data_IF_609560280496
#
_entry.id   IF_609560280496
#
_cell.length_a   1.000
_cell.length_b   1.000
_cell.length_c   1.000
_cell.angle_alpha   90.00
_cell.angle_beta   90.00
_cell.angle_gamma   90.00
#
_symmetry.space_group_name_H-M   'P 1'
#
loop_
_entity.id
_entity.type
_entity.pdbx_description
1 polymer ?
#
# COMPACT_ATOMS: atom_id res chain seq x y z
N UNK A 1 21.72 38.14 47.28
CA UNK A 1 21.02 38.33 45.88
C UNK A 1 20.42 36.79 45.01
N UNK A 2 19.14 36.46 45.58
CA UNK A 2 18.70 34.85 45.19
C UNK A 2 18.25 35.80 43.61
N UNK A 3 18.05 35.09 42.87
CA UNK A 3 17.21 34.81 41.74
C UNK A 3 15.88 34.03 41.78
N UNK A 4 14.47 34.68 41.61
CA UNK A 4 13.30 33.29 41.91
C UNK A 4 13.24 33.39 40.54
N UNK A 5 13.34 32.17 40.18
CA UNK A 5 12.57 31.49 38.72
C UNK A 5 11.20 31.34 38.56
N UNK A 6 10.55 32.08 37.76
CA UNK A 6 9.29 32.31 37.18
C UNK A 6 8.90 30.53 37.09
N UNK A 7 7.48 30.01 37.85
CA UNK A 7 6.73 29.28 37.59
C UNK A 7 5.96 29.02 36.56
N UNK A 8 6.49 28.05 35.80
CA UNK A 8 5.35 27.82 33.94
C UNK A 8 4.61 26.86 34.95
N UNK A 9 3.50 27.31 34.28
CA UNK A 9 1.80 26.57 35.02
C UNK A 9 1.61 25.60 34.25
N UNK A 10 2.37 23.96 34.50
CA UNK A 10 1.86 22.97 33.40
C UNK A 10 0.57 23.01 33.19
N UNK A 11 0.22 22.34 31.98
CA UNK A 11 -0.83 22.01 31.82
C UNK A 11 -1.42 20.30 32.17
N UNK A 12 -2.28 19.98 32.56
CA UNK A 12 -2.23 18.55 33.67
C UNK A 12 -2.96 18.02 32.35
N UNK A 13 -2.20 16.84 32.23
CA UNK A 13 -2.46 15.70 31.42
C UNK A 13 -3.71 15.16 32.34
N UNK A 14 -5.04 14.57 31.62
CA UNK A 14 -5.96 14.05 31.81
C UNK A 14 -5.25 12.35 32.73
N UNK A 15 -5.48 12.27 33.83
CA UNK A 15 -5.18 11.34 34.75
C UNK A 15 -4.97 9.68 33.59
N UNK A 16 -6.45 9.85 32.97
CA UNK A 16 -6.40 8.47 32.32
C UNK A 16 -5.46 7.99 31.16
N UNK A 17 -4.62 9.02 30.68
CA UNK A 17 -3.27 8.70 29.77
C UNK A 17 -2.61 8.40 30.99
N UNK A 18 -2.50 8.76 31.76
CA UNK A 18 -1.36 8.57 32.53
C UNK A 18 -1.46 7.04 33.14
N UNK A 19 -3.15 6.78 33.42
CA UNK A 19 -3.06 5.20 33.85
C UNK A 19 -2.74 4.22 33.22
N UNK A 20 -3.27 4.53 31.27
CA UNK A 20 -3.38 3.65 30.23
C UNK A 20 -1.57 3.59 30.14
N UNK A 21 -0.67 4.75 29.91
CA UNK A 21 0.71 4.70 29.68
C UNK A 21 1.27 4.16 30.74
N UNK A 22 0.95 4.07 32.31
CA UNK A 22 1.35 3.40 33.35
C UNK A 22 1.15 1.93 33.28
N UNK A 23 0.19 1.53 32.72
CA UNK A 23 -0.19 -0.12 33.03
C UNK A 23 0.47 -0.49 31.56
N UNK A 24 0.24 0.49 30.52
CA UNK A 24 1.39 -0.03 29.32
C UNK A 24 2.76 -0.26 29.78
N UNK A 25 3.38 0.80 30.82
CA UNK A 25 4.66 0.55 30.96
C UNK A 25 4.80 -0.40 32.15
N UNK A 26 3.67 -0.47 33.17
CA UNK A 26 4.07 -1.68 34.64
C UNK A 26 4.07 -3.17 33.71
N UNK A 27 2.73 -3.50 32.48
CA UNK A 27 3.32 -4.79 32.10
C UNK A 27 4.29 -4.82 30.94
N UNK A 28 4.79 -4.08 30.74
CA UNK A 28 5.82 -3.95 29.85
C UNK A 28 6.89 -3.86 30.42
N UNK A 29 7.15 -3.88 32.09
CA UNK A 29 8.57 -3.55 32.44
C UNK A 29 8.70 -5.25 33.01
N UNK A 30 8.02 -6.05 33.19
CA UNK A 30 8.47 -7.49 33.51
C UNK A 30 9.11 -8.32 32.16
N UNK A 31 9.11 -7.62 31.09
CA UNK A 31 9.95 -8.47 29.70
C UNK A 31 10.77 -7.85 29.60
N UNK A 32 12.47 -9.24 29.84
CA UNK A 32 13.63 -8.80 29.35
C UNK A 32 14.26 -7.97 28.20
N UNK A 33 14.77 -6.74 28.37
CA UNK A 33 15.40 -5.77 26.84
C UNK A 33 15.58 -6.65 25.97
N UNK A 34 16.05 -7.71 25.77
CA UNK A 34 16.22 -8.37 24.25
C UNK A 34 15.48 -9.19 23.53
N UNK A 35 13.56 -9.60 24.30
CA UNK A 35 12.36 -10.00 23.63
C UNK A 35 11.96 -8.93 23.06
N UNK A 36 12.34 -7.24 23.54
CA UNK A 36 11.42 -5.93 23.27
C UNK A 36 11.91 -5.22 21.98
N UNK A 37 12.71 -5.22 21.73
CA UNK A 37 13.76 -5.27 20.26
C UNK A 37 13.01 -6.03 19.41
N UNK A 38 13.26 -7.63 19.17
CA UNK A 38 13.02 -8.23 18.32
C UNK A 38 11.75 -8.57 17.61
N UNK A 39 10.16 -8.02 18.85
CA UNK A 39 9.02 -8.00 19.02
C UNK A 39 8.94 -6.79 17.94
N UNK A 40 8.90 -6.02 18.31
CA UNK A 40 9.18 -4.24 17.74
C UNK A 40 9.59 -4.57 15.87
N UNK A 41 10.56 -5.21 15.84
CA UNK A 41 11.18 -5.32 15.04
C UNK A 41 10.08 -6.16 14.10
N UNK A 42 9.67 -7.03 14.35
CA UNK A 42 8.98 -8.20 13.75
C UNK A 42 7.26 -7.46 13.18
N UNK A 43 6.90 -6.78 14.36
CA UNK A 43 5.45 -5.63 14.43
C UNK A 43 6.20 -4.86 13.08
N UNK A 44 7.04 -4.04 12.98
CA UNK A 44 7.13 -3.07 11.98
C UNK A 44 7.57 -3.92 10.35
N UNK A 45 8.18 -4.89 10.61
CA UNK A 45 8.53 -5.82 9.29
C UNK A 45 6.91 -6.53 8.87
N UNK A 46 5.62 -7.22 9.82
CA UNK A 46 4.69 -7.68 9.04
C UNK A 46 4.17 -6.68 8.60
N UNK A 47 3.83 -5.08 9.05
CA UNK A 47 3.23 -4.17 8.83
C UNK A 47 3.86 -3.72 7.14
N UNK A 48 4.95 -3.75 6.94
CA UNK A 48 5.72 -3.42 5.24
C UNK A 48 5.29 -5.16 4.33
N UNK A 49 5.56 -5.75 4.67
CA UNK A 49 5.23 -7.07 3.45
C UNK A 49 3.88 -6.98 3.54
N UNK A 50 2.85 -6.80 4.31
CA UNK A 50 2.13 -6.90 3.97
C UNK A 50 1.09 -7.97 2.74
N UNK A 51 0.31 -6.82 1.87
CA UNK A 51 -0.46 -7.31 0.77
C UNK A 51 0.86 -6.83 -0.71
N UNK A 52 1.67 -5.88 -0.46
CA UNK A 52 2.36 -5.53 -1.51
C UNK A 52 3.34 -5.88 -2.00
N UNK A 53 3.67 -6.92 -1.46
CA UNK A 53 4.76 -7.91 -1.97
C UNK A 53 4.74 -8.28 -3.26
N UNK A 54 2.90 -8.43 -3.34
CA UNK A 54 2.37 -9.20 -4.61
C UNK A 54 2.49 -8.03 -6.02
N UNK A 55 2.46 -7.10 -5.50
CA UNK A 55 2.38 -5.63 -6.32
C UNK A 55 4.07 -5.52 -7.15
N UNK A 56 4.89 -6.26 -6.81
CA UNK A 56 6.46 -6.02 -7.06
C UNK A 56 6.47 -6.24 -8.76
N UNK A 57 6.31 -7.54 -9.31
CA UNK A 57 6.55 -7.68 -10.19
C UNK A 57 6.05 -7.45 -11.49
N UNK A 58 4.99 -6.41 -11.03
CA UNK A 58 4.17 -5.13 -11.97
C UNK A 58 4.99 -4.16 -11.95
N UNK A 59 5.68 -3.69 -10.75
CA UNK A 59 6.36 -2.42 -10.67
C UNK A 59 7.71 -3.43 -11.33
N UNK A 60 8.48 -3.78 -11.25
CA UNK A 60 9.43 -4.08 -12.24
C UNK A 60 9.34 -4.68 -13.62
N UNK A 61 7.76 -4.55 -14.02
CA UNK A 61 7.86 -4.54 -15.63
C UNK A 61 7.37 -3.36 -16.16
N UNK A 62 6.92 -2.52 -15.20
CA UNK A 62 7.04 -1.13 -15.75
C UNK A 62 8.36 -0.90 -15.39
N UNK A 63 9.31 -1.04 -14.91
CA UNK A 63 10.21 0.04 -14.87
C UNK A 63 11.46 0.07 -16.05
N UNK A 64 11.21 -1.63 -16.36
CA UNK A 64 12.43 -2.98 -16.77
C UNK A 64 13.24 -3.35 -15.79
N UNK A 65 13.61 -5.09 -16.14
CA UNK A 65 13.87 -5.57 -15.03
C UNK A 65 15.26 -4.98 -13.95
N UNK A 66 16.18 -4.72 -14.83
CA UNK A 66 17.58 -4.17 -13.96
C UNK A 66 16.96 -2.84 -13.31
N UNK A 67 16.49 -1.72 -13.85
CA UNK A 67 15.93 -0.83 -13.46
C UNK A 67 15.66 -0.95 -11.84
N UNK A 68 14.25 -1.95 -12.41
CA UNK A 68 13.53 -2.22 -10.93
C UNK A 68 14.66 -2.37 -9.58
N UNK A 69 15.19 -3.35 -9.99
CA UNK A 69 16.03 -3.73 -9.07
C UNK A 69 16.84 -2.53 -7.86
N UNK A 70 17.66 -1.58 -9.36
CA UNK A 70 18.07 -0.38 -8.56
C UNK A 70 16.82 0.31 -7.95
N UNK A 71 15.88 0.81 -8.35
CA UNK A 71 15.04 1.23 -7.88
C UNK A 71 14.79 0.97 -6.27
N UNK A 72 14.78 -0.45 -6.46
CA UNK A 72 14.08 -0.87 -5.19
C UNK A 72 15.02 -0.80 -4.17
N UNK A 73 16.47 -1.05 -4.33
CA UNK A 73 17.66 -0.62 -3.31
C UNK A 73 17.66 1.25 -3.08
N UNK A 74 17.45 2.16 -3.93
CA UNK A 74 17.22 3.42 -4.01
C UNK A 74 15.91 3.61 -3.11
N UNK A 75 15.15 3.10 -3.34
CA UNK A 75 13.59 3.45 -2.46
C UNK A 75 13.87 2.75 -1.19
N UNK A 76 14.47 2.18 -0.63
CA UNK A 76 14.55 1.33 0.27
C UNK A 76 15.53 2.21 1.50
N UNK A 77 16.81 2.59 0.70
CA UNK A 77 17.93 3.67 1.31
C UNK A 77 17.22 4.64 1.68
N UNK A 78 16.12 5.48 0.35
CA UNK A 78 15.53 6.93 0.82
C UNK A 78 14.73 6.84 1.65
N UNK A 79 13.67 5.61 1.81
CA UNK A 79 12.83 5.68 3.09
C UNK A 79 13.64 5.20 4.80
N UNK A 80 14.63 4.63 4.60
CA UNK A 80 15.53 4.64 5.57
C UNK A 80 15.60 5.98 5.82
N UNK A 81 16.54 6.63 5.08
CA UNK A 81 17.14 7.65 5.32
C UNK A 81 15.92 8.85 5.85
N UNK A 82 14.81 9.21 5.29
CA UNK A 82 13.50 9.52 5.81
C UNK A 82 12.73 9.25 6.94
N UNK A 83 12.98 8.24 7.13
CA UNK A 83 12.65 8.04 8.43
C UNK A 83 13.56 8.52 9.75
N UNK A 84 14.65 8.31 9.35
CA UNK A 84 15.80 9.16 10.40
C UNK A 84 15.78 10.31 10.69
N UNK A 85 15.94 11.13 9.18
CA UNK A 85 15.45 12.56 9.34
C UNK A 85 13.97 13.06 9.93
N UNK A 86 12.92 12.14 10.29
CA UNK A 86 11.87 12.40 10.71
C UNK A 86 12.08 12.33 12.47
N UNK A 87 12.98 11.84 13.06
CA UNK A 87 13.07 10.97 13.94
C UNK A 87 14.24 12.14 14.55
N UNK A 88 14.85 12.82 13.74
CA UNK A 88 16.19 13.76 14.57
C UNK A 88 15.01 15.06 13.91
N UNK A 89 14.61 15.38 13.24
CA UNK A 89 13.18 16.55 12.92
C UNK A 89 12.64 16.65 14.43
N UNK A 90 12.25 15.51 15.00
CA UNK A 90 11.66 14.95 16.40
C UNK A 90 12.12 15.58 17.08
N UNK A 91 13.58 15.34 17.58
CA UNK A 91 14.19 15.70 18.65
C UNK A 91 14.59 17.13 18.40
N UNK A 92 14.82 17.73 17.51
CA UNK A 92 15.25 18.89 17.44
C UNK A 92 14.03 19.87 17.37
N UNK A 93 13.07 19.58 16.89
CA UNK A 93 11.82 20.34 17.14
C UNK A 93 11.18 19.78 18.87
N UNK A 94 11.51 19.05 19.51
CA UNK A 94 10.78 18.80 20.58
C UNK A 94 9.12 18.08 20.57
N UNK A 95 9.17 17.28 19.89
CA UNK A 95 7.60 16.94 18.98
C UNK A 95 7.89 15.67 18.90
N UNK A 96 6.83 14.79 19.22
CA UNK A 96 6.92 13.21 18.92
C UNK A 96 5.77 12.80 17.66
N UNK A 97 5.34 13.55 16.98
CA UNK A 97 4.13 13.46 15.78
C UNK A 97 4.65 14.17 15.22
N UNK A 98 4.45 13.61 13.53
CA UNK A 98 4.64 14.07 12.31
C UNK A 98 3.97 15.49 12.47
N UNK A 99 2.64 15.71 12.35
CA UNK A 99 1.81 16.53 12.05
C UNK A 99 2.58 17.81 13.13
N UNK A 100 2.55 17.50 14.55
CA UNK A 100 3.67 18.51 15.44
C UNK A 100 4.92 19.20 14.91
N UNK A 101 5.80 18.48 14.45
CA UNK A 101 7.08 18.67 13.86
C UNK A 101 6.63 19.55 12.12
N UNK A 102 5.92 19.47 11.62
CA UNK A 102 5.37 20.27 10.19
C UNK A 102 4.94 21.54 10.62
N UNK A 103 3.98 21.46 11.81
CA UNK A 103 3.04 22.57 12.36
C UNK A 103 4.05 23.21 12.88
N UNK A 104 5.08 22.91 13.79
CA UNK A 104 6.33 23.60 14.70
C UNK A 104 7.10 24.26 13.19
N UNK A 105 7.13 23.52 12.36
CA UNK A 105 8.14 23.97 10.91
C UNK A 105 7.53 24.67 10.17
N UNK A 106 6.44 24.90 9.57
CA UNK A 106 5.54 25.23 8.79
C UNK A 106 4.45 26.00 8.77
N UNK A 107 3.84 26.20 10.27
CA UNK A 107 2.66 26.34 10.71
C UNK A 107 1.63 25.65 10.08
N UNK A 108 0.46 26.19 10.58
CA UNK A 108 -0.69 25.43 9.89
C UNK A 108 -0.98 25.51 8.85
N UNK A 109 -0.60 25.33 8.02
CA UNK A 109 -1.09 25.69 6.20
C UNK A 109 0.04 24.15 6.02
N UNK A 110 1.28 24.00 6.62
CA UNK A 110 2.01 22.45 6.77
C UNK A 110 1.10 21.53 7.18
N UNK A 111 0.67 21.51 8.18
CA UNK A 111 -0.12 20.79 9.38
C UNK A 111 -1.24 20.59 8.39
N UNK A 112 -2.11 21.48 7.96
CA UNK A 112 -3.03 20.74 7.20
C UNK A 112 -2.75 20.36 5.52
N UNK A 113 -1.67 20.79 4.96
CA UNK A 113 -1.27 20.00 3.93
C UNK A 113 -1.01 18.43 4.38
N UNK A 114 0.16 18.51 5.21
CA UNK A 114 0.56 16.90 6.01
C UNK A 114 -0.99 16.06 6.16
N UNK A 115 -1.99 16.66 7.08
CA UNK A 115 -2.69 15.94 7.31
C UNK A 115 -3.84 14.95 6.36
N UNK A 116 -3.45 15.59 5.28
CA UNK A 116 -4.64 15.59 3.92
C UNK A 116 -4.09 14.38 2.94
N UNK A 117 -2.87 14.62 3.49
CA UNK A 117 -1.84 13.31 2.42
C UNK A 117 -1.83 12.60 3.23
N UNK A 118 -1.57 12.31 4.60
CA UNK A 118 -1.82 11.39 5.58
C UNK A 118 -3.08 10.57 5.80
N UNK A 119 -4.19 11.60 5.43
CA UNK A 119 -5.33 11.21 5.02
C UNK A 119 -5.67 10.11 4.04
N UNK A 120 -5.22 10.57 3.14
CA UNK A 120 -5.54 9.99 1.11
C UNK A 120 -4.62 9.20 1.44
N UNK A 121 -3.56 8.98 1.66
CA UNK A 121 -2.74 7.78 1.08
C UNK A 121 -3.25 6.44 1.63
N UNK A 122 -3.77 6.46 3.43
CA UNK A 122 -4.00 4.87 3.66
C UNK A 122 -5.79 4.81 3.33
N UNK A 123 -6.32 6.06 3.00
CA UNK A 123 -7.91 5.80 2.80
C UNK A 123 -7.70 5.37 0.66
N UNK A 124 -6.99 5.38 0.17
CA UNK A 124 -6.99 5.08 -0.71
C UNK A 124 -6.28 3.25 -1.07
N UNK A 125 -5.68 3.30 -0.41
CA UNK A 125 -5.35 2.01 0.21
C UNK A 125 -5.97 0.89 0.51
N UNK A 126 -7.25 1.42 1.32
CA UNK A 126 -8.50 0.98 1.38
C UNK A 126 -9.37 0.69 0.08
N UNK A 127 -9.58 1.88 -0.17
CA UNK A 127 -9.99 1.71 -1.44
C UNK A 127 -9.42 0.43 -2.96
N UNK A 128 -8.70 0.11 -2.78
CA UNK A 128 -7.30 -0.83 -3.19
C UNK A 128 -7.64 -2.23 -2.67
N UNK A 129 -7.49 -2.40 -1.85
CA UNK A 129 -7.97 -3.89 -0.50
C UNK A 129 -9.71 -3.74 -1.08
N UNK A 130 -10.54 -3.22 -0.68
CA UNK A 130 -11.84 -3.31 -1.63
C UNK A 130 -11.92 -3.60 -2.92
N UNK A 131 -11.01 -3.16 -3.89
CA UNK A 131 -10.88 -3.61 -5.08
C UNK A 131 -10.82 -4.75 -5.15
N UNK A 132 -9.48 -5.20 -4.60
CA UNK A 132 -8.56 -6.40 -4.67
C UNK A 132 -9.38 -7.87 -4.01
N UNK A 133 -9.90 -7.47 -3.12
CA UNK A 133 -10.75 -8.42 -2.38
C UNK A 133 -11.98 -9.22 -3.10
N UNK A 134 -12.29 -7.59 -3.88
CA UNK A 134 -13.72 -8.07 -5.10
C UNK A 134 -13.29 -8.66 -6.17
N UNK A 135 -12.35 -8.53 -6.77
CA UNK A 135 -11.77 -8.94 -7.89
C UNK A 135 -10.77 -10.24 -7.25
N UNK A 136 -10.57 -10.68 -6.44
CA UNK A 136 -10.04 -12.31 -6.33
C UNK A 136 -11.25 -13.32 -5.75
N UNK A 137 -11.96 -12.71 -4.51
CA UNK A 137 -12.70 -13.92 -3.82
C UNK A 137 -14.05 -13.72 -5.06
N UNK A 138 -14.14 -13.17 -6.21
CA UNK A 138 -15.55 -13.53 -7.45
C UNK A 138 -15.10 -14.35 -7.83
N UNK A 139 -13.15 -14.59 -8.07
CA UNK A 139 -12.91 -15.77 -8.99
C UNK A 139 -12.68 -16.98 -8.01
N UNK A 140 -12.51 -17.36 -6.91
CA UNK A 140 -12.85 -17.97 -6.12
C UNK A 140 -14.42 -18.58 -6.02
N UNK A 141 -15.23 -17.57 -5.51
CA UNK A 141 -16.59 -18.28 -5.56
C UNK A 141 -17.40 -18.48 -7.40
N UNK A 142 -16.59 -18.01 -8.08
CA UNK A 142 -16.79 -18.96 -9.39
C UNK A 142 -16.09 -20.34 -9.50
N UNK A 143 -15.27 -20.62 -8.87
CA UNK A 143 -14.86 -22.24 -8.81
C UNK A 143 -15.57 -22.64 -8.36
N UNK A 144 -16.47 -22.51 -7.18
CA UNK A 144 -17.32 -23.70 -6.79
C UNK A 144 -18.21 -24.16 -8.10
N UNK A 145 -18.19 -25.96 -8.01
CA UNK A 145 -19.03 -26.48 -8.53
C UNK A 145 -20.84 -26.23 -8.27
N UNK A 146 -21.20 -26.09 -9.84
CA UNK A 146 -22.87 -25.75 -9.70
C UNK A 146 -23.01 -23.93 -9.78
N UNK A 147 -22.34 -23.24 -9.73
CA UNK A 147 -22.60 -22.12 -9.54
C UNK A 147 -22.24 -21.66 -11.45
N UNK A 148 -23.10 -20.59 -11.30
CA UNK A 148 -23.34 -19.84 -12.67
C UNK A 148 -22.52 -18.83 -12.45
N UNK A 149 -21.36 -18.04 -13.44
CA UNK A 149 -20.57 -17.22 -13.98
C UNK A 149 -21.40 -15.97 -13.65
N UNK A 150 -22.54 -15.86 -14.28
CA UNK A 150 -23.78 -14.83 -15.06
C UNK A 150 -24.40 -14.17 -13.39
N UNK A 151 -23.91 -15.06 -12.00
CA UNK A 151 -24.98 -14.75 -11.21
C UNK A 151 -24.42 -13.91 -10.69
N UNK A 152 -25.40 -12.74 -10.21
CA UNK A 152 -25.14 -11.31 -9.67
C UNK A 152 -24.71 -11.32 -7.97
N UNK A 153 -24.80 -12.34 -7.36
CA UNK A 153 -24.21 -12.52 -6.01
C UNK A 153 -22.87 -13.02 -6.43
N UNK A 154 -22.22 -13.22 -7.51
CA UNK A 154 -21.17 -13.17 -7.46
C UNK A 154 -20.00 -12.03 -8.45
N UNK A 155 -21.30 -11.66 -8.92
CA UNK A 155 -20.56 -10.21 -9.55
C UNK A 155 -19.12 -9.43 -8.29
N UNK A 156 -17.98 -8.89 -8.81
CA UNK A 156 -17.25 -8.23 -7.71
C UNK A 156 -17.87 -7.19 -7.36
N UNK A 157 -18.90 -6.43 -7.06
CA UNK A 157 -20.06 -5.45 -6.19
C UNK A 157 -20.89 -6.19 -5.09
N UNK A 158 -21.04 -7.13 -5.29
CA UNK A 158 -21.80 -7.71 -4.56
C UNK A 158 -20.57 -8.33 -3.40
N UNK A 159 -19.49 -8.68 -4.11
CA UNK A 159 -18.33 -9.56 -3.20
C UNK A 159 -18.06 -8.39 -2.11
N UNK A 160 -17.54 -7.21 -2.90
CA UNK A 160 -16.65 -6.01 -2.06
C UNK A 160 -18.18 -5.50 -1.08
N UNK A 161 -19.26 -5.53 -1.02
CA UNK A 161 -20.39 -5.21 0.08
C UNK A 161 -20.37 -6.51 0.68
N UNK A 162 -20.73 -7.28 0.45
CA UNK A 162 -20.52 -8.87 1.20
C UNK A 162 -18.77 -9.06 2.35
N UNK A 163 -18.19 -8.59 1.50
CA UNK A 163 -16.36 -9.17 2.10
C UNK A 163 -16.73 -7.50 3.43
N UNK A 164 -16.96 -6.72 3.15
CA UNK A 164 -16.85 -5.43 3.83
C UNK A 164 -18.21 -5.51 5.21
N UNK A 165 -19.28 -5.90 5.01
CA UNK A 165 -20.52 -6.19 6.34
C UNK A 165 -19.93 -6.96 6.98
N UNK A 166 -19.54 -8.41 6.06
CA UNK A 166 -19.58 -9.22 6.94
C UNK A 166 -17.83 -9.20 7.86
N UNK A 167 -17.03 -8.75 7.40
CA UNK A 167 -15.50 -9.25 7.91
C UNK A 167 -14.90 -7.76 8.44
N UNK A 168 -14.68 -6.81 6.79
CA UNK A 168 -13.73 -5.68 7.29
C UNK A 168 -14.74 -4.39 8.33
N UNK A 169 -15.78 -4.43 8.16
CA UNK A 169 -16.13 -3.90 9.35
C UNK A 169 -16.54 -3.84 10.55
N UNK A 170 -16.82 -5.23 11.28
CA UNK A 170 -16.84 -5.95 12.40
C UNK A 170 -15.27 -5.69 12.92
N UNK A 171 -13.85 -5.82 11.83
CA UNK A 171 -13.05 -6.09 12.85
C UNK A 171 -12.48 -4.64 12.87
N UNK A 172 -12.70 -4.01 12.12
CA UNK A 172 -12.10 -2.43 12.09
C UNK A 172 -13.28 -1.90 13.01
N UNK A 173 -14.06 -2.27 13.54
CA UNK A 173 -14.87 -1.44 14.81
C UNK A 173 -14.25 -2.12 16.11
N UNK A 174 -13.33 -3.32 15.96
CA UNK A 174 -12.33 -3.51 17.64
C UNK A 174 -11.43 -2.77 18.09
N UNK A 175 -12.10 -2.52 19.10
CA UNK A 175 -11.02 -1.43 19.99
C UNK A 175 -9.36 -1.86 20.25
N UNK A 176 -9.39 -3.21 20.60
CA UNK A 176 -8.26 -3.45 20.80
C UNK A 176 -7.17 -4.03 19.74
N UNK A 177 -6.46 -2.99 19.36
CA UNK A 177 -4.70 -2.98 19.18
C UNK A 177 -4.03 -4.42 19.22
N UNK A 178 -4.13 -4.69 20.66
CA UNK A 178 -3.29 -5.75 20.63
C UNK A 178 -4.28 -7.13 20.47
N UNK A 179 -5.57 -7.10 20.06
CA UNK A 179 -6.25 -8.33 19.75
C UNK A 179 -5.60 -8.67 17.69
N UNK A 180 -5.44 -7.14 17.26
CA UNK A 180 -4.76 -6.98 15.94
C UNK A 180 -3.76 -7.64 15.78
N UNK A 181 -2.77 -7.69 16.77
CA UNK A 181 -1.16 -7.77 16.72
C UNK A 181 -1.42 -9.54 16.87
N UNK A 182 -2.20 -10.09 17.22
CA UNK A 182 -2.60 -11.61 16.54
C UNK A 182 -3.02 -11.92 15.61
N UNK A 183 -3.82 -11.34 14.89
CA UNK A 183 -4.47 -11.31 13.29
C UNK A 183 -3.03 -11.02 12.63
N UNK A 184 -2.42 -9.72 12.59
CA UNK A 184 -1.16 -9.75 11.96
C UNK A 184 -0.43 -10.93 11.66
N UNK A 185 0.08 -11.69 12.99
CA UNK A 185 0.82 -13.11 12.77
C UNK A 185 -0.11 -14.20 11.84
N UNK A 186 -1.58 -14.01 11.72
CA UNK A 186 -1.71 -14.58 10.38
C UNK A 186 -1.33 -14.49 9.69
N UNK A 187 -1.82 -13.24 8.85
CA UNK A 187 -1.26 -12.62 7.93
C UNK A 187 -0.14 -13.17 7.21
N UNK A 188 1.14 -12.82 8.19
CA UNK A 188 2.52 -13.23 7.62
C UNK A 188 2.33 -14.45 7.34
N UNK A 189 1.72 -15.64 8.00
CA UNK A 189 1.60 -16.76 7.56
C UNK A 189 1.03 -16.79 6.48
N UNK A 190 -0.30 -16.46 5.87
CA UNK A 190 -0.71 -16.43 4.57
C UNK A 190 0.12 -15.87 3.70
N UNK A 191 0.87 -14.57 3.76
CA UNK A 191 1.90 -13.96 3.07
C UNK A 191 2.86 -14.92 2.35
N UNK A 192 3.46 -16.04 3.61
CA UNK A 192 4.57 -16.84 3.09
C UNK A 192 3.97 -18.04 2.75
N UNK A 193 2.82 -18.31 2.61
CA UNK A 193 1.99 -19.25 1.96
C UNK A 193 1.95 -18.87 0.12
N UNK A 194 1.27 -17.86 0.04
CA UNK A 194 1.30 -17.15 -0.95
C UNK A 194 2.66 -17.30 -1.68
N UNK A 195 3.66 -16.89 -1.46
CA UNK A 195 4.81 -16.88 -1.77
C UNK A 195 5.23 -18.18 -2.24
N UNK A 196 5.08 -18.97 -1.41
CA UNK A 196 5.31 -20.64 -1.58
C UNK A 196 4.30 -21.24 -2.98
N UNK A 197 3.08 -20.52 -3.17
CA UNK A 197 2.06 -21.06 -3.75
C UNK A 197 2.66 -20.50 -5.09
N UNK A 198 3.33 -19.33 -5.06
CA UNK A 198 3.43 -18.22 -6.83
C UNK A 198 5.16 -19.13 -7.12
N UNK A 199 5.51 -19.35 -6.01
CA UNK A 199 7.10 -19.93 -6.29
C UNK A 199 6.85 -21.37 -7.27
N UNK A 200 5.97 -21.98 -6.58
CA UNK A 200 5.35 -23.44 -7.38
C UNK A 200 5.12 -23.27 -8.83
N UNK A 201 4.46 -21.96 -8.81
CA UNK A 201 3.70 -22.28 -10.17
C UNK A 201 4.84 -21.52 -11.06
N UNK A 202 5.60 -20.46 -10.75
CA UNK A 202 6.70 -20.63 -11.40
C UNK A 202 7.82 -21.38 -12.01
N UNK A 203 7.47 -22.23 -11.33
CA UNK A 203 8.96 -23.62 -11.85
C UNK A 203 7.46 -24.33 -12.36
N UNK A 204 6.28 -24.89 -12.14
CA UNK A 204 5.39 -25.99 -12.93
C UNK A 204 4.78 -25.09 -14.13
N UNK A 205 4.81 -23.91 -14.85
CA UNK A 205 4.09 -22.75 -15.53
C UNK A 205 5.48 -22.16 -16.40
N UNK A 206 7.15 -22.00 -16.00
CA UNK A 206 7.76 -21.19 -16.55
C UNK A 206 8.30 -21.90 -18.03
N UNK A 207 8.33 -23.07 -18.22
CA UNK A 207 8.22 -23.74 -19.96
C UNK A 207 7.79 -23.66 -20.48
N UNK A 208 5.84 -23.52 -20.04
CA UNK A 208 5.04 -23.07 -21.31
C UNK A 208 4.46 -21.50 -21.15
N UNK A 209 5.20 -21.04 -20.58
CA UNK A 209 5.11 -19.39 -21.29
C UNK A 209 6.06 -19.12 -22.12
N UNK A 210 6.20 -18.29 -23.18
CA UNK A 210 6.89 -17.99 -23.91
C UNK A 210 7.82 -16.95 -23.79
N UNK A 211 9.09 -16.90 -24.27
CA UNK A 211 10.04 -15.67 -23.21
C UNK A 211 10.00 -14.55 -24.43
N UNK A 212 9.78 -13.30 -23.43
CA UNK A 212 8.87 -12.06 -23.59
C UNK A 212 10.44 -11.46 -24.35
N UNK A 213 10.49 -11.45 -25.43
CA UNK A 213 11.63 -10.58 -25.66
C UNK A 213 12.25 -9.25 -25.14
N UNK A 214 11.47 -8.63 -24.78
CA UNK A 214 12.03 -6.94 -23.90
C UNK A 214 12.20 -7.28 -22.19
N UNK A 215 12.25 -8.42 -22.04
CA UNK A 215 12.46 -8.95 -20.59
C UNK A 215 13.57 -8.49 -19.65
N UNK A 216 14.23 -8.34 -20.32
CA UNK A 216 16.06 -8.16 -20.18
C UNK A 216 16.16 -6.52 -20.15
N UNK A 217 14.96 -5.90 -20.98
CA UNK A 217 15.68 -3.97 -21.07
C UNK A 217 15.75 -2.83 -19.82
N UNK A 218 16.71 -2.35 -20.18
CA UNK A 218 17.33 -1.73 -18.84
C UNK A 218 16.09 -1.06 -18.32
N UNK A 219 16.01 -0.03 -18.75
CA UNK A 219 14.85 0.96 -18.39
C UNK A 219 13.73 1.42 -19.41
N UNK A 220 12.52 1.01 -19.10
CA UNK A 220 11.05 1.62 -19.62
C UNK A 220 10.90 2.72 -19.70
N UNK A 221 9.71 3.84 -20.27
CA UNK A 221 9.53 4.76 -20.08
C UNK A 221 8.61 4.96 -18.62
N UNK A 222 7.90 4.12 -17.95
CA UNK A 222 7.27 4.24 -16.88
C UNK A 222 7.95 4.07 -15.51
N UNK A 223 9.36 3.75 -15.52
CA UNK A 223 9.99 3.89 -14.58
C UNK A 223 9.99 4.59 -13.45
N UNK A 224 9.22 5.82 -13.91
CA UNK A 224 9.13 7.10 -12.84
C UNK A 224 7.85 6.75 -11.89
N UNK A 225 6.55 6.10 -12.91
CA UNK A 225 5.96 5.71 -11.92
C UNK A 225 5.52 4.30 -11.14
N UNK A 226 6.45 3.10 -11.73
CA UNK A 226 7.28 2.13 -10.97
C UNK A 226 6.96 2.17 -9.29
N UNK A 227 7.84 3.20 -9.08
CA UNK A 227 8.51 3.92 -7.85
C UNK A 227 7.04 4.18 -7.07
N UNK A 228 5.67 4.34 -7.30
CA UNK A 228 4.91 4.76 -6.64
C UNK A 228 3.76 3.45 -6.07
N UNK A 229 3.83 2.25 -7.33
CA UNK A 229 3.27 1.92 -7.61
C UNK A 229 3.98 0.00 -6.92
N UNK A 230 4.98 -0.16 -6.38
CA UNK A 230 5.95 -0.78 -5.87
C UNK A 230 5.10 -1.39 -4.66
N UNK A 231 4.26 -1.03 -3.87
CA UNK A 231 3.36 -1.43 -3.17
C UNK A 231 1.80 -1.88 -3.00
N UNK A 232 1.77 -1.88 -4.25
CA UNK A 232 0.35 -2.97 -4.74
C UNK A 232 0.21 -3.07 -6.06
N UNK A 233 -0.28 -4.03 -6.29
CA UNK A 233 -0.64 -5.01 -7.28
C UNK A 233 -1.36 -6.41 -7.18
N UNK A 234 -2.02 -7.15 -8.04
CA UNK A 234 -2.67 -7.96 -8.36
C UNK A 234 -2.05 -9.35 -8.84
N UNK A 235 -1.20 -9.80 -8.49
CA UNK A 235 -0.66 -10.80 -9.32
C UNK A 235 -1.04 -11.78 -10.02
N UNK A 236 -2.07 -12.06 -9.22
CA UNK A 236 -3.07 -13.60 -9.12
C UNK A 236 -4.07 -13.57 -11.07
N UNK A 237 -4.15 -12.01 -10.56
CA UNK A 237 -4.79 -11.77 -12.54
C UNK A 237 -4.20 -12.33 -13.30
N UNK A 238 -2.83 -12.49 -13.67
CA UNK A 238 -2.11 -13.07 -14.53
C UNK A 238 -2.70 -14.69 -14.61
N UNK A 239 -3.14 -15.40 -13.52
CA UNK A 239 -3.05 -16.98 -13.72
C UNK A 239 -4.83 -17.39 -13.87
N UNK A 240 -4.39 -18.31 -14.92
CA UNK A 240 -5.77 -19.06 -15.20
C UNK A 240 -6.97 -19.25 -14.15
N UNK A 241 -8.45 -19.06 -14.54
CA UNK A 241 -9.29 -19.24 -13.19
C UNK A 241 -9.25 -20.84 -12.89
N UNK A 242 -9.02 -21.77 -14.12
CA UNK A 242 -8.91 -23.15 -13.41
C UNK A 242 -7.91 -23.80 -12.81
N UNK A 243 -6.95 -22.50 -12.19
CA UNK A 243 -5.90 -23.32 -11.71
C UNK A 243 -6.75 -23.03 -9.73
N UNK A 244 -6.79 -24.73 -9.70
CA UNK A 244 -6.83 -24.42 -7.78
C UNK A 244 -5.88 -24.32 -7.46
N UNK A 245 -4.53 -24.54 -7.42
CA UNK A 245 -3.72 -24.23 -6.77
C UNK A 245 -3.66 -22.32 -6.39
N UNK A 246 -3.86 -21.48 -7.50
CA UNK A 246 -3.92 -20.02 -7.83
C UNK A 246 -4.97 -19.68 -7.00
N UNK A 247 -6.14 -20.51 -7.27
CA UNK A 247 -7.63 -20.12 -6.73
C UNK A 247 -7.28 -20.40 -5.34
N UNK A 248 -6.82 -21.31 -4.29
CA UNK A 248 -6.66 -21.12 -3.31
C UNK A 248 -5.66 -20.25 -2.67
N UNK A 249 -4.62 -19.64 -3.28
CA UNK A 249 -3.78 -18.44 -3.31
C UNK A 249 -4.46 -17.39 -3.25
N UNK A 250 -5.25 -17.13 -4.51
CA UNK A 250 -6.17 -16.00 -4.45
C UNK A 250 -7.31 -16.06 -2.89
N UNK A 251 -7.65 -16.96 -2.59
CA UNK A 251 -8.48 -17.00 -1.30
C UNK A 251 -7.71 -16.82 0.07
N UNK A 252 -6.86 -17.17 -0.13
CA UNK A 252 -5.11 -16.32 1.19
C UNK A 252 -5.08 -15.17 1.01
N UNK A 253 -5.17 -14.54 -0.37
CA UNK A 253 -4.49 -13.35 -0.80
C UNK A 253 -5.75 -12.43 -0.56
N UNK A 254 -7.21 -13.02 -0.85
CA UNK A 254 -8.57 -12.19 -0.27
C UNK A 254 -8.59 -12.12 1.65
N UNK A 255 -8.37 -13.15 2.19
CA UNK A 255 -8.66 -13.11 3.31
C UNK A 255 -6.74 -11.77 4.20
N UNK A 256 -5.57 -11.90 3.76
CA UNK A 256 -4.94 -11.22 4.13
C UNK A 256 -5.15 -9.82 3.78
N UNK A 257 -5.91 -9.57 3.06
CA UNK A 257 -6.44 -7.92 2.37
C UNK A 257 -7.16 -7.95 3.47
N UNK A 258 -7.94 -8.13 3.82
CA UNK A 258 -9.31 -8.16 4.77
C UNK A 258 -8.58 -8.09 6.25
N UNK A 259 -7.86 -8.67 6.39
CA UNK A 259 -6.83 -8.91 7.70
C UNK A 259 -6.02 -7.44 8.06
N UNK A 260 -5.55 -6.91 6.73
CA UNK A 260 -4.30 -5.88 6.96
C UNK A 260 -5.68 -4.71 7.12
N UNK A 261 -6.89 -4.88 6.11
CA UNK A 261 -7.60 -3.26 6.72
C UNK A 261 -7.96 -2.51 7.40
N UNK A 262 -7.98 -3.08 8.69
CA UNK A 262 -8.22 -2.45 9.74
C UNK A 262 -7.17 -1.88 10.13
N UNK A 263 -5.72 -2.03 9.96
CA UNK A 263 -4.98 -0.98 10.50
C UNK A 263 -4.83 0.01 9.62
N UNK A 264 -5.36 -0.12 8.27
CA UNK A 264 -5.26 1.12 7.76
C UNK A 264 -6.27 2.23 7.79
N UNK A 265 -7.25 1.45 8.34
CA UNK A 265 -8.92 1.92 8.92
C UNK A 265 -8.31 2.63 10.18
N UNK A 266 -7.18 2.67 11.33
CA UNK A 266 -7.28 3.16 12.39
C UNK A 266 -6.31 3.99 12.02
N UNK A 267 -5.11 3.99 11.39
CA UNK A 267 -4.32 5.24 10.65
C UNK A 267 -5.34 6.40 9.88
N UNK A 268 -5.98 5.81 9.31
CA UNK A 268 -6.85 6.75 8.46
C UNK A 268 -7.73 8.02 9.47
N UNK A 269 -8.55 6.86 10.68
CA UNK A 269 -9.08 7.42 11.40
C UNK A 269 -8.07 8.55 12.56
N UNK A 270 -7.19 7.57 12.94
CA UNK A 270 -6.73 8.99 13.50
C UNK A 270 -5.98 10.10 13.43
N UNK A 271 -6.19 9.95 11.83
CA UNK A 271 -5.30 11.55 11.28
C UNK A 271 -6.73 12.24 11.55
N UNK A 272 -8.18 11.99 10.64
CA UNK A 272 -9.20 12.78 11.90
C UNK A 272 -9.52 13.16 13.04
N UNK A 273 -9.46 11.77 13.48
CA UNK A 273 -9.66 12.37 15.01
C UNK A 273 -8.51 13.23 15.63
N UNK A 274 -6.87 13.34 15.15
CA UNK A 274 -6.06 14.64 15.51
C UNK A 274 -6.12 15.61 14.91
N UNK A 275 -6.97 15.90 13.82
CA UNK A 275 -7.49 17.28 13.12
C UNK A 275 -8.84 18.08 13.64
N UNK A 276 -9.70 16.73 13.82
CA UNK A 276 -11.26 17.75 14.14
C UNK A 276 -11.49 17.36 15.98
N UNK A 277 -10.57 16.19 16.25
CA UNK A 277 -11.18 16.32 17.65
C UNK A 277 -10.15 16.42 18.74
N UNK A 278 -8.79 16.66 18.64
CA UNK A 278 -7.91 17.00 19.33
C UNK A 278 -7.29 15.79 19.69
N UNK A 279 -7.63 14.47 18.92
CA UNK A 279 -6.97 12.96 18.90
C UNK A 279 -7.12 12.27 19.98
N UNK A 280 -8.41 12.66 20.86
CA UNK A 280 -9.68 11.78 21.72
C UNK A 280 -10.49 11.48 21.45
N UNK A 281 -10.94 10.61 20.43
CA UNK A 281 -12.56 10.32 20.15
C UNK A 281 -13.26 9.38 20.95
N UNK A 282 -15.04 9.59 21.37
CA UNK A 282 -15.59 9.14 21.99
C UNK A 282 -16.06 8.10 21.62
N UNK A 283 -16.06 7.15 22.06
CA UNK A 283 -16.73 5.60 21.45
C UNK A 283 -17.69 5.75 20.72
N UNK A 284 -18.77 6.81 20.43
CA UNK A 284 -20.02 7.18 19.47
C UNK A 284 -19.50 7.64 18.37
N UNK A 285 -18.42 8.54 18.55
CA UNK A 285 -17.93 8.99 17.48
C UNK A 285 -17.13 8.25 16.58
N UNK A 286 -16.18 7.04 17.14
CA UNK A 286 -15.07 6.12 17.19
C UNK A 286 -15.79 5.33 16.03
N UNK A 287 -17.23 4.89 16.53
CA UNK A 287 -18.21 4.44 15.90
C UNK A 287 -18.85 5.00 14.39
N UNK A 288 -19.38 5.58 15.13
CA UNK A 288 -19.77 7.03 13.30
C UNK A 288 -18.57 7.40 12.86
N UNK A 289 -17.16 7.47 12.56
CA UNK A 289 -16.16 7.28 11.22
C UNK A 289 -16.42 6.45 10.74
N UNK A 290 -15.27 5.07 11.78
CA UNK A 290 -15.54 4.57 11.72
C UNK A 290 -16.20 3.80 10.47
N UNK A 291 -18.07 3.46 10.16
CA UNK A 291 -18.44 3.37 9.80
C UNK A 291 -18.61 4.44 8.32
N UNK A 292 -18.40 5.78 8.66
CA UNK A 292 -18.81 6.93 7.35
C UNK A 292 -17.51 6.35 6.50
N UNK A 293 -16.43 5.95 7.36
CA UNK A 293 -14.49 5.89 6.34
C UNK A 293 -14.97 4.55 5.75
N UNK A 294 -15.30 3.47 6.35
CA UNK A 294 -15.78 2.22 5.34
C UNK A 294 -16.80 2.35 4.51
N UNK A 295 -18.26 2.78 4.65
CA UNK A 295 -18.97 2.92 3.54
C UNK A 295 -18.78 3.90 2.46
N UNK A 296 -18.08 4.43 2.77
CA UNK A 296 -17.28 5.94 1.11
C UNK A 296 -15.97 5.03 0.86
N UNK A 297 -15.21 4.51 1.88
CA UNK A 297 -13.99 3.74 0.65
C UNK A 297 -14.91 2.71 -0.37
N UNK A 298 -15.70 1.65 0.38
CA UNK A 298 -16.49 0.89 -0.66
C UNK A 298 -17.47 0.98 -1.13
N UNK A 299 -18.00 2.36 -1.47
CA UNK A 299 -18.63 3.03 -2.50
C UNK A 299 -17.72 3.72 -3.69
N UNK A 300 -16.57 4.25 -3.22
CA UNK A 300 -15.80 4.78 -4.45
C UNK A 300 -15.21 3.22 -4.77
N UNK A 301 -15.10 2.21 -4.07
CA UNK A 301 -14.29 0.60 -4.66
C UNK A 301 -14.88 0.55 -5.69
N UNK A 302 -16.35 0.73 -5.76
CA UNK A 302 -17.49 0.24 -6.52
C UNK A 302 -18.15 0.33 -7.34
N UNK A 303 -17.49 2.07 -7.74
CA UNK A 303 -17.51 2.98 -8.99
C UNK A 303 -16.27 3.13 -9.48
N UNK A 304 -15.05 2.78 -8.65
CA UNK A 304 -13.75 2.95 -9.76
C UNK A 304 -13.18 1.37 -9.41
N UNK A 305 -13.15 0.50 -11.01
CA UNK A 305 -12.78 0.03 -11.55
C UNK A 305 -11.25 -0.36 -11.72
N UNK A 306 -10.61 0.77 -12.07
CA UNK A 306 -9.31 0.64 -12.08
C UNK A 306 -8.46 0.42 -10.79
N UNK A 307 -8.41 -0.73 -10.27
CA UNK A 307 -6.71 -0.84 -9.46
C UNK A 307 -5.28 0.42 -10.03
N UNK A 308 -5.01 -0.34 -11.18
CA UNK A 308 -3.80 0.46 -11.87
C UNK A 308 -3.74 2.27 -11.46
N UNK A 309 -4.75 2.88 -11.79
CA UNK A 309 -4.76 3.97 -11.81
C UNK A 309 -4.84 5.12 -10.58
N UNK A 310 -5.93 4.37 -9.61
CA UNK A 310 -5.68 4.81 -8.34
C UNK A 310 -4.59 4.70 -7.39
N UNK A 311 -3.75 3.57 -7.70
CA UNK A 311 -2.30 3.45 -7.26
C UNK A 311 -1.17 4.25 -7.39
N UNK A 312 -1.17 4.80 -8.98
CA UNK A 312 -0.49 5.56 -9.60
C UNK A 312 -0.30 6.98 -9.07
N UNK A 313 -1.49 7.15 -9.04
CA UNK A 313 -1.91 8.77 -8.33
C UNK A 313 -1.79 8.44 -6.77
N UNK A 314 -2.31 8.04 -6.36
CA UNK A 314 -1.64 8.18 -4.56
C UNK A 314 0.10 7.97 -4.44
N UNK A 315 0.42 6.73 -5.47
CA UNK A 315 1.97 7.05 -5.66
C UNK A 315 2.98 8.00 -5.57
N UNK A 316 2.70 8.73 -6.61
CA UNK A 316 2.71 10.34 -7.00
C UNK A 316 2.61 11.25 -6.07
N UNK A 317 1.01 11.86 -5.74
CA UNK A 317 0.60 12.69 -5.18
C UNK A 317 0.74 12.75 -3.21
N UNK A 318 0.65 11.15 -2.73
CA UNK A 318 0.54 11.08 -1.64
C UNK A 318 1.89 10.53 -1.31
N UNK A 319 2.66 9.41 -1.47
CA UNK A 319 3.59 9.00 -1.16
C UNK A 319 4.76 9.63 -1.64
N UNK A 320 5.19 9.90 -2.43
CA UNK A 320 6.32 10.95 -2.90
C UNK A 320 6.28 12.25 -2.00
N UNK A 321 5.38 12.99 -1.56
CA UNK A 321 5.68 14.14 -0.73
C UNK A 321 5.99 13.75 0.54
N UNK A 322 5.24 12.74 1.26
CA UNK A 322 5.47 12.34 2.35
C UNK A 322 7.04 11.51 2.75
N UNK A 323 7.76 11.27 1.96
CA UNK A 323 8.75 10.22 2.17
C UNK A 323 10.38 11.26 1.63
N UNK A 324 9.96 12.18 0.39
CA UNK A 324 11.01 12.72 -0.36
C UNK A 324 11.02 14.11 0.23
N UNK A 325 9.65 15.04 0.30
CA UNK A 325 9.76 16.17 0.75
C UNK A 325 9.35 16.90 1.65
N UNK A 326 8.60 16.41 2.44
CA UNK A 326 8.18 17.14 3.73
C UNK A 326 9.12 16.97 4.95
N UNK A 327 9.41 15.31 5.06
CA UNK A 327 11.32 15.20 5.92
C UNK A 327 12.44 15.69 5.30
N UNK A 328 12.76 15.83 4.56
CA UNK A 328 13.94 16.86 4.00
C UNK A 328 13.95 18.53 3.88
N UNK A 329 12.70 19.08 3.59
CA UNK A 329 12.47 20.01 4.13
C UNK A 329 12.35 20.57 5.74
N UNK A 330 11.25 19.85 6.32
CA UNK A 330 11.40 20.06 7.85
C UNK A 330 12.93 19.98 8.55
N UNK A 331 13.63 19.00 8.12
CA UNK A 331 15.51 18.94 8.53
C UNK A 331 15.71 19.89 8.03
N UNK A 332 16.09 20.13 7.22
CA UNK A 332 16.60 21.49 6.20
C UNK A 332 16.70 23.02 6.76
N UNK A 333 14.75 22.86 7.56
CA UNK A 333 14.74 24.10 8.06
C UNK A 333 14.89 24.09 9.64
N UNK A 334 14.92 23.06 10.13
CA UNK A 334 15.25 22.87 12.02
C UNK A 334 16.69 22.51 12.30
N UNK A 335 17.56 21.90 11.32
CA UNK A 335 18.75 21.61 11.53
C UNK A 335 19.74 22.71 11.60
N UNK A 336 20.44 23.45 12.61
CA UNK A 336 21.69 24.42 12.43
C UNK A 336 22.70 23.90 12.30
N UNK A 337 22.84 22.62 11.67
CA UNK A 337 24.49 22.32 11.45
C UNK A 337 24.76 22.71 9.72
N UNK A 338 26.17 22.67 10.12
CA UNK A 338 26.86 23.18 8.08
C UNK A 338 26.32 23.06 7.24
N UNK A 339 26.13 23.63 6.01
CA UNK A 339 25.42 23.30 4.66
C UNK A 339 26.28 22.03 4.44
N UNK A 340 28.01 21.55 4.52
CA UNK A 340 28.42 20.61 4.38
C UNK A 340 28.34 19.18 5.34
N UNK A 341 27.81 19.49 6.07
CA UNK A 341 26.78 17.88 7.20
C UNK A 341 26.29 17.08 6.08
N UNK A 342 26.18 16.40 6.29
CA UNK A 342 25.99 14.72 4.91
C UNK A 342 24.41 14.81 5.14
N UNK A 343 23.54 14.75 6.46
CA UNK A 343 22.34 14.93 6.51
C UNK A 343 21.61 15.93 5.19
N UNK A 344 22.47 17.01 5.59
CA UNK A 344 21.65 18.19 4.67
C UNK A 344 22.05 18.11 3.11
N UNK A 345 23.39 17.79 2.73
CA UNK A 345 23.38 17.52 1.65
C UNK A 345 22.48 16.36 0.82
N UNK A 346 22.29 15.20 1.55
CA UNK A 346 21.43 14.40 1.49
C UNK A 346 20.16 14.79 1.41
N UNK A 347 19.30 15.29 2.14
CA UNK A 347 17.69 16.24 2.57
C UNK A 347 18.06 17.02 1.00
N UNK A 348 18.92 17.76 0.88
CA UNK A 348 18.82 18.90 -0.34
C UNK A 348 18.67 18.37 -1.60
N UNK A 349 19.43 17.04 -1.78
CA UNK A 349 19.38 16.38 -3.20
C UNK A 349 17.99 15.26 -3.12
N UNK A 350 17.37 15.01 -2.35
CA UNK A 350 16.16 14.21 -2.19
C UNK A 350 15.00 15.24 -2.41
N UNK A 351 14.93 16.51 -2.01
CA UNK A 351 14.11 17.27 -2.39
C UNK A 351 13.50 17.53 -4.16
N UNK A 352 14.40 18.17 -4.47
CA UNK A 352 14.48 18.47 -5.93
C UNK A 352 13.86 16.62 -6.61
N UNK A 353 14.42 15.39 -6.49
CA UNK A 353 14.09 13.94 -7.06
C UNK A 353 12.56 13.80 -6.48
N UNK A 354 12.53 14.14 -4.96
CA UNK A 354 10.85 13.70 -4.94
C UNK A 354 10.24 15.07 -5.69
N UNK A 355 10.26 15.96 -5.95
CA UNK A 355 9.36 16.93 -6.88
C UNK A 355 9.20 16.02 -8.30
N UNK A 356 10.20 15.81 -8.87
CA UNK A 356 10.42 15.07 -10.13
C UNK A 356 9.57 13.90 -9.99
N UNK A 357 9.72 13.08 -9.16
CA UNK A 357 9.04 11.97 -8.50
C UNK A 357 7.61 12.51 -8.92
N UNK A 358 7.31 13.17 -7.96
CA UNK A 358 5.80 13.87 -7.95
C UNK A 358 5.12 14.46 -9.38
N UNK A 359 6.03 14.95 -9.72
CA UNK A 359 5.55 15.68 -11.23
C UNK A 359 5.33 15.00 -12.24
N UNK A 360 6.53 14.46 -12.51
CA UNK A 360 6.24 13.47 -13.59
C UNK A 360 5.41 12.68 -13.32
N UNK A 361 5.49 11.56 -12.22
CA UNK A 361 4.46 10.41 -11.94
C UNK A 361 2.64 11.08 -12.11
N UNK A 362 2.77 12.19 -11.77
CA UNK A 362 1.03 12.92 -11.95
C UNK A 362 1.27 12.74 -13.61
N UNK A 363 2.12 13.61 -14.44
CA UNK A 363 1.76 13.88 -15.69
C UNK A 363 1.87 12.14 -16.25
N UNK A 364 2.53 11.20 -16.10
CA UNK A 364 2.60 10.33 -16.84
C UNK A 364 1.21 9.02 -16.48
N UNK A 365 0.75 9.29 -15.19
CA UNK A 365 -1.07 9.04 -14.77
C UNK A 365 -1.76 9.33 -15.16
N UNK A 366 -1.82 10.95 -16.05
CA UNK A 366 -3.04 11.30 -16.36
C UNK A 366 -2.91 11.36 -18.07
N UNK A 367 -1.58 11.20 -18.68
CA UNK A 367 -1.83 11.15 -19.95
C UNK A 367 -1.44 9.99 -20.78
N UNK A 368 -1.18 8.66 -19.52
CA UNK A 368 -1.57 7.20 -19.77
C UNK A 368 -1.88 6.23 -18.95
N UNK A 369 -3.06 6.81 -19.00
CA UNK A 369 -4.09 5.83 -17.81
C UNK A 369 -4.04 4.74 -18.51
N UNK A 370 -3.67 3.45 -17.46
CA UNK A 370 -3.98 2.03 -17.87
C UNK A 370 -5.20 1.65 -17.98
N UNK A 371 -4.95 1.05 -18.81
CA UNK A 371 -6.35 0.32 -19.60
C UNK A 371 -6.80 -1.15 -18.61
N UNK A 372 -8.14 -0.62 -18.54
CA UNK A 372 -8.36 -1.66 -17.28
C UNK A 372 -9.46 -3.02 -17.62
N UNK A 373 -9.11 -3.91 -18.34
CA UNK A 373 -9.42 -4.95 -18.66
C UNK A 373 -9.88 -5.92 -17.43
N UNK A 374 -11.34 -6.22 -17.66
CA UNK A 374 -11.76 -6.85 -16.55
C UNK A 374 -12.22 -8.30 -16.94
N UNK A 375 -11.70 -9.23 -16.40
CA UNK A 375 -12.30 -10.37 -16.38
C UNK A 375 -11.74 -11.37 -17.68
N UNK A 376 -11.11 -10.56 -18.76
CA UNK A 376 -10.30 -11.43 -19.78
C UNK A 376 -9.23 -12.22 -19.36
N UNK A 377 -8.77 -13.47 -19.91
CA UNK A 377 -7.96 -14.49 -19.30
C UNK A 377 -7.11 -14.03 -20.21
N UNK A 378 -5.87 -14.84 -19.76
CA UNK A 378 -4.24 -14.55 -20.65
C UNK A 378 -4.29 -15.98 -21.43
N UNK A 379 -3.91 -15.42 -23.22
CA UNK A 379 -4.10 -16.53 -23.78
C UNK A 379 -3.39 -17.98 -23.44
N UNK A 380 -3.05 -18.16 -22.81
CA UNK A 380 -2.16 -19.41 -22.31
C UNK A 380 -3.65 -20.44 -21.28
N UNK A 381 -4.19 -19.59 -21.13
CA UNK A 381 -5.65 -20.30 -20.38
C UNK A 381 -6.41 -21.10 -21.49
N UNK A 382 -6.75 -20.77 -22.60
CA UNK A 382 -6.87 -21.55 -23.31
C UNK A 382 -5.87 -22.35 -24.60
N UNK A 383 -6.37 -23.52 -24.31
CA UNK A 383 -5.35 -24.80 -25.09
C UNK A 383 -5.66 -25.01 -26.30
N UNK A 384 -6.85 -24.27 -26.67
CA UNK A 384 -7.16 -24.51 -28.58
C UNK A 384 -6.94 -23.52 -29.60
N UNK A 385 -5.75 -22.70 -29.16
CA UNK A 385 -4.83 -21.57 -29.74
C UNK A 385 -3.54 -22.00 -30.46
N UNK A 386 -3.29 -23.26 -29.69
CA UNK A 386 -2.02 -24.09 -30.19
C UNK A 386 -2.31 -24.91 -30.94
N UNK A 387 -3.36 -24.95 -31.82
CA UNK A 387 -3.71 -26.50 -32.50
C UNK A 387 -3.93 -26.36 -34.03
N UNK A 388 -4.22 -25.06 -34.24
CA UNK A 388 -3.90 -24.29 -35.48
C UNK A 388 -2.84 -24.04 -36.37
N UNK A 389 -1.50 -24.12 -36.20
CA UNK A 389 -0.42 -23.83 -37.16
C UNK A 389 -0.36 -25.78 -37.88
N UNK A 390 -1.16 -25.75 -38.61
CA UNK A 390 -0.94 -26.66 -39.30
C UNK A 390 -1.96 -27.69 -40.61
N UNK A 391 -2.58 -26.08 -41.18
CA UNK A 391 -2.85 -26.06 -42.28
C UNK A 391 -3.12 -24.87 -43.21
N UNK A 392 -2.33 -24.75 -44.34
CA UNK A 392 -2.69 -23.46 -45.15
C UNK A 392 -3.66 -22.95 -45.74
N UNK A 393 -3.42 -21.86 -45.36
CA UNK A 393 -4.26 -20.73 -46.36
C UNK A 393 -4.13 -19.28 -45.91
N UNK A 394 -3.59 -18.67 -46.41
CA UNK A 394 -3.60 -16.96 -46.72
C UNK A 394 -3.35 -16.52 -46.02
N UNK A 395 -1.63 -15.77 -45.87
CA UNK A 395 -1.26 -14.76 -46.00
C UNK A 395 -1.88 -13.19 -46.92
N UNK A 396 -2.98 -12.55 -45.73
CA UNK A 396 -2.70 -11.08 -45.74
C UNK A 396 -3.32 -10.59 -44.53
N UNK A 397 -4.51 -11.47 -43.73
CA UNK A 397 -5.18 -10.84 -42.76
C UNK A 397 -4.55 -11.07 -41.16
N UNK A 398 -3.35 -11.76 -41.08
CA UNK A 398 -2.69 -12.60 -39.79
C UNK A 398 -2.02 -11.43 -39.40
N UNK A 399 -1.19 -10.93 -40.15
CA UNK A 399 -0.62 -9.11 -39.66
C UNK A 399 -1.31 -8.86 -38.83
N UNK A 400 -2.69 -7.69 -39.07
CA UNK A 400 -3.18 -6.94 -38.06
C UNK A 400 -4.09 -7.33 -37.01
N UNK A 401 -4.31 -8.59 -36.73
CA UNK A 401 -4.40 -9.02 -35.60
C UNK A 401 -3.60 -9.56 -34.62
N UNK A 402 -2.30 -10.30 -34.79
CA UNK A 402 -1.45 -10.20 -33.85
C UNK A 402 -0.61 -8.82 -33.23
N UNK A 403 -0.57 -7.82 -34.07
CA UNK A 403 -0.09 -6.73 -33.93
C UNK A 403 -1.07 -5.81 -32.84
N UNK A 404 -2.32 -6.06 -32.66
CA UNK A 404 -3.10 -5.81 -31.44
C UNK A 404 -3.18 -6.72 -30.80
N UNK A 405 -3.35 -8.20 -31.06
CA UNK A 405 -2.96 -8.74 -29.41
C UNK A 405 -1.40 -8.74 -28.79
N UNK A 406 -0.65 -8.53 -29.57
CA UNK A 406 0.59 -8.58 -28.79
C UNK A 406 0.92 -7.05 -28.10
N UNK A 407 0.00 -6.28 -28.38
CA UNK A 407 -0.12 -4.90 -27.53
C UNK A 407 -0.94 -4.44 -26.81
N UNK A 408 -1.92 -5.05 -26.77
CA UNK A 408 -3.27 -4.68 -25.90
C UNK A 408 -3.39 -6.12 -24.22
N UNK A 409 -2.31 -7.05 -24.34
CA UNK A 409 -2.61 -7.58 -23.25
C UNK A 409 -1.32 -8.19 -22.68
N UNK A 410 -0.09 -6.87 -22.70
CA UNK A 410 1.09 -6.50 -22.05
C UNK A 410 0.84 -5.04 -21.34
N UNK A 411 -0.26 -4.68 -21.74
CA UNK A 411 0.07 -2.74 -20.81
C UNK A 411 -0.65 -2.80 -19.37
#
# INVERSE_FOLDING_TARGET
MGYQGQKTRGVIAPQNDLDDKESLISEHKNKGKTCRQSAAVFNVVNSIIGSGIIGLPYSMKQAGFPLGILLLFWVSYVTDFSLVLLIKGGALSGTDTYQSLVNKTFGFPGYLLLSVLQFLYPFIAMISYNIITGDTLSKVFQRIPGVDPENLFIGRRFIIVLSTVAFTLPLSLAKDIAKLGKISLISTVLTTLILGIVMARVISLGPHIPKTEDAWVFAKPNAIQAVGVMSFGDLFENYCRNDDLVTFGRFCYGVTVILTYPIECFVTREVIASVFFGGNLSSVFHIIVTVVLITVATLVSSVIDCLGTVLELSGALCAAPLIFIIPSACYLKLSEEPRTHSDKIMSCVMLPIGAVVMVVGFIMAVTNPQDCTHGQEMFYCFPDNFSLTNTSVSDFQLTTQLSILNISVFQ
#
